data_IF_040336266546
#
_entry.id   IF_040336266546
#
_cell.length_a   1.000
_cell.length_b   1.000
_cell.length_c   1.000
_cell.angle_alpha   90.00
_cell.angle_beta   90.00
_cell.angle_gamma   90.00
#
_symmetry.space_group_name_H-M   'P 1'
#
loop_
_entity.id
_entity.type
_entity.pdbx_description
1 polymer ?
#
# COMPACT_ATOMS: atom_id res chain seq x y z
N UNK A 1 -18.51 -11.16 18.69
CA UNK A 1 -18.01 -12.22 18.89
C UNK A 1 -16.99 -12.49 17.70
N UNK A 2 -15.85 -12.88 17.80
CA UNK A 2 -15.02 -13.59 16.62
C UNK A 2 -15.38 -15.24 16.43
N UNK A 3 -15.42 -15.35 14.90
CA UNK A 3 -14.97 -16.80 14.75
C UNK A 3 -13.34 -17.33 15.08
N UNK A 4 -13.58 -18.35 14.59
CA UNK A 4 -12.53 -19.24 14.92
C UNK A 4 -11.11 -18.77 14.64
N UNK A 5 -11.16 -18.08 13.63
CA UNK A 5 -10.16 -18.26 12.48
C UNK A 5 -9.78 -16.49 12.70
N UNK A 6 -10.98 -15.82 13.10
CA UNK A 6 -10.53 -14.25 13.32
C UNK A 6 -10.27 -13.99 14.37
N UNK A 7 -9.47 -12.50 13.65
CA UNK A 7 -8.51 -11.83 15.47
C UNK A 7 -9.13 -10.27 15.26
N UNK A 8 -9.04 -9.86 17.14
CA UNK A 8 -9.37 -8.59 17.25
C UNK A 8 -8.02 -7.56 16.65
N UNK A 9 -8.06 -6.79 16.15
CA UNK A 9 -6.71 -6.05 15.75
C UNK A 9 -7.12 -4.40 16.22
N UNK A 10 -6.26 -3.90 17.06
CA UNK A 10 -5.94 -2.39 17.63
C UNK A 10 -4.85 -1.96 16.49
N UNK A 11 -5.37 -0.94 15.31
CA UNK A 11 -4.95 -0.34 14.77
C UNK A 11 -4.01 1.14 15.18
N UNK A 12 -2.84 1.05 15.00
CA UNK A 12 -1.82 1.41 15.43
C UNK A 12 -1.71 2.97 13.90
N UNK A 13 -1.90 2.68 12.87
CA UNK A 13 -1.53 3.49 11.94
C UNK A 13 -2.49 3.12 10.51
N UNK A 14 -3.03 4.07 9.98
CA UNK A 14 -3.63 3.88 8.46
C UNK A 14 -3.03 5.12 7.59
N UNK A 15 -2.83 4.30 6.69
CA UNK A 15 -2.50 5.24 5.21
C UNK A 15 -3.90 5.56 4.19
N UNK A 16 -3.60 7.05 3.93
CA UNK A 16 -4.50 7.26 3.37
C UNK A 16 -4.42 7.45 1.54
N UNK A 17 -4.87 6.79 0.71
CA UNK A 17 -4.49 6.75 -0.56
C UNK A 17 -5.40 8.10 -1.08
N UNK A 18 -4.50 8.84 -1.83
CA UNK A 18 -5.15 10.37 -1.84
C UNK A 18 -6.08 10.05 -3.22
N UNK A 19 -5.38 9.52 -4.22
CA UNK A 19 -6.17 9.20 -5.36
C UNK A 19 -7.75 8.50 -5.01
N UNK A 20 -7.92 6.98 -4.32
CA UNK A 20 -8.79 6.39 -4.26
C UNK A 20 -10.33 7.04 -2.98
N UNK A 21 -9.53 7.40 -1.43
CA UNK A 21 -10.82 7.55 -0.86
C UNK A 21 -10.55 9.35 -0.84
N UNK A 22 -10.25 10.01 -1.91
CA UNK A 22 -10.53 11.18 -2.66
C UNK A 22 -11.56 11.21 -3.11
N UNK A 23 -12.15 10.14 -4.27
CA UNK A 23 -13.27 9.94 -4.73
C UNK A 23 -14.42 9.30 -4.18
N UNK A 24 -14.07 8.41 -2.72
CA UNK A 24 -14.81 7.98 -2.25
C UNK A 24 -15.60 9.68 -0.91
N UNK A 25 -14.30 9.88 -0.64
CA UNK A 25 -14.98 11.53 -0.15
C UNK A 25 -15.73 12.56 -0.84
N UNK A 26 -15.60 12.50 -1.57
CA UNK A 26 -16.65 13.65 -2.93
C UNK A 26 -17.66 13.05 -3.60
N UNK A 27 -17.82 11.48 -3.49
CA UNK A 27 -18.93 10.85 -3.78
C UNK A 27 -18.08 10.52 -5.65
N UNK A 28 -17.66 11.04 -6.11
CA UNK A 28 -17.06 10.52 -7.29
C UNK A 28 -16.47 9.57 -7.95
N UNK A 29 -16.19 8.41 -7.48
CA UNK A 29 -15.89 7.22 -7.33
C UNK A 29 -16.70 6.51 -8.10
N UNK A 30 -16.62 6.09 -9.53
CA UNK A 30 -17.49 5.31 -10.16
C UNK A 30 -18.26 4.15 -9.98
N UNK A 31 -19.29 3.57 -9.77
CA UNK A 31 -20.17 2.90 -9.35
C UNK A 31 -19.58 1.68 -9.68
N UNK A 32 -19.39 0.66 -8.49
CA UNK A 32 -18.32 -0.82 -8.60
C UNK A 32 -19.69 -1.56 -7.81
N UNK A 33 -19.31 -3.12 -7.54
CA UNK A 33 -19.80 -3.78 -6.69
C UNK A 33 -19.58 -3.60 -5.05
N UNK A 34 -20.02 -3.52 -4.34
CA UNK A 34 -20.01 -3.34 -2.74
C UNK A 34 -19.90 -1.47 -2.55
N UNK A 35 -20.17 -0.70 -3.40
CA UNK A 35 -19.58 0.46 -3.32
C UNK A 35 -21.06 0.53 -2.24
N UNK A 36 -21.18 1.26 -1.40
CA UNK A 36 -22.40 1.92 -0.74
C UNK A 36 -22.00 3.02 0.11
N UNK A 37 -23.06 3.77 0.84
CA UNK A 37 -22.56 4.72 2.04
C UNK A 37 -23.74 4.73 3.13
N UNK A 38 -23.32 4.89 3.94
CA UNK A 38 -22.37 5.15 5.05
C UNK A 38 -21.24 3.93 4.95
N UNK A 39 -19.92 4.46 4.36
CA UNK A 39 -18.69 3.62 4.79
C UNK A 39 -17.58 3.67 5.04
N UNK A 40 -16.94 2.65 5.72
CA UNK A 40 -15.38 3.32 6.53
C UNK A 40 -13.91 2.85 5.16
N UNK A 41 -13.67 3.55 5.01
CA UNK A 41 -12.56 3.49 4.07
C UNK A 41 -11.39 2.52 4.52
N UNK A 42 -10.13 2.94 3.42
CA UNK A 42 -8.82 2.37 3.83
C UNK A 42 -8.29 0.90 3.31
N UNK A 43 -7.44 0.55 3.44
CA UNK A 43 -6.93 -0.39 3.18
C UNK A 43 -5.30 -0.85 3.47
N UNK A 44 -4.57 0.51 3.93
CA UNK A 44 -3.31 0.23 4.14
C UNK A 44 -3.02 0.70 5.77
N UNK A 45 -3.63 -0.50 6.35
CA UNK A 45 -3.21 -0.23 8.19
C UNK A 45 -2.47 -0.94 8.78
N UNK A 46 -1.86 -0.91 9.73
CA UNK A 46 -0.93 -1.58 10.96
C UNK A 46 -1.15 -1.61 12.00
N UNK A 47 -1.33 -2.55 12.83
CA UNK A 47 -1.98 -2.67 14.06
C UNK A 47 -1.74 -3.73 14.58
N UNK A 48 -1.90 -4.03 16.11
CA UNK A 48 -1.36 -4.97 16.97
C UNK A 48 -2.72 -6.00 17.42
N UNK A 49 -2.46 -7.69 17.07
CA UNK A 49 -2.93 -8.41 17.54
C UNK A 49 -3.86 -8.65 19.47
N UNK A 50 -4.84 -7.88 19.11
CA UNK A 50 -5.42 -8.12 20.85
C UNK A 50 -5.79 -9.47 21.58
N UNK A 51 -7.15 -9.84 20.45
CA UNK A 51 -7.34 -11.47 20.60
C UNK A 51 -7.36 -12.02 19.25
N UNK A 52 -7.20 -13.21 19.67
CA UNK A 52 -6.93 -14.68 18.58
C UNK A 52 -8.02 -15.44 18.70
N UNK A 53 -8.84 -15.98 17.81
CA UNK A 53 -9.63 -17.33 17.68
C UNK A 53 -9.17 -18.84 17.69
N UNK A 54 -9.24 -19.66 18.53
CA UNK A 54 -8.62 -21.15 18.63
C UNK A 54 -7.85 -21.24 17.37
N UNK A 55 -8.07 -20.80 16.35
CA UNK A 55 -7.53 -21.71 14.59
C UNK A 55 -6.89 -20.67 14.35
N UNK A 56 -6.99 -19.16 14.50
CA UNK A 56 -6.06 -18.29 14.11
C UNK A 56 -4.52 -18.36 13.58
N UNK A 57 -4.41 -17.84 12.59
CA UNK A 57 -3.24 -18.28 11.96
C UNK A 57 -1.64 -17.70 12.93
N UNK A 58 -2.60 -16.18 13.31
CA UNK A 58 -1.07 -15.09 14.05
C UNK A 58 -1.35 -15.17 15.73
N UNK A 59 -0.99 -14.75 16.48
CA UNK A 59 -1.39 -14.51 18.04
C UNK A 59 -0.86 -13.47 18.93
N UNK A 60 -1.94 -13.44 19.76
CA UNK A 60 -1.99 -12.19 20.29
C UNK A 60 -0.35 -11.82 20.40
N UNK A 61 -0.32 -9.81 20.45
CA UNK A 61 0.78 -9.39 20.72
C UNK A 61 1.41 -9.22 18.98
N UNK A 62 0.85 -10.27 17.69
CA UNK A 62 1.85 -9.88 16.38
C UNK A 62 0.87 -8.46 15.65
N UNK A 63 2.09 -8.51 15.22
CA UNK A 63 2.45 -6.73 14.57
C UNK A 63 1.83 -7.54 13.07
N UNK A 64 0.96 -6.76 12.40
CA UNK A 64 0.28 -7.02 11.64
C UNK A 64 -0.29 -5.99 10.53
N UNK A 65 -0.35 -6.10 9.27
CA UNK A 65 -0.50 -5.59 8.25
C UNK A 65 -2.34 -6.21 7.90
N UNK A 66 -2.67 -4.72 7.78
CA UNK A 66 -4.59 -5.36 7.64
C UNK A 66 -4.89 -4.70 6.56
N UNK A 67 -5.12 -5.39 5.27
CA UNK A 67 -5.67 -4.91 3.74
C UNK A 67 -7.13 -3.90 4.05
N UNK A 68 -7.72 -4.06 5.27
CA UNK A 68 -9.30 -4.01 5.41
C UNK A 68 -10.04 -4.98 6.24
N UNK A 69 -11.11 -4.32 6.79
CA UNK A 69 -12.33 -5.39 7.04
C UNK A 69 -13.48 -5.28 6.61
N UNK A 70 -14.27 -6.65 6.72
CA UNK A 70 -16.13 -6.85 6.27
C UNK A 70 -16.81 -6.67 7.66
N UNK A 71 -15.94 -6.67 9.09
CA UNK A 71 -17.07 -7.25 10.14
C UNK A 71 -17.56 -6.08 10.56
N UNK A 72 -18.30 -4.91 9.55
CA UNK A 72 -19.20 -3.80 9.72
C UNK A 72 -20.50 -4.50 9.73
N UNK A 73 -21.50 -4.01 10.50
CA UNK A 73 -22.99 -4.35 10.55
C UNK A 73 -23.64 -3.65 9.59
N UNK A 74 -23.27 -1.72 10.21
CA UNK A 74 -24.68 -0.65 10.12
C UNK A 74 -23.63 -0.07 9.05
N UNK A 75 -22.87 0.08 8.72
CA UNK A 75 -21.55 0.23 7.61
C UNK A 75 -20.95 -0.61 6.62
N UNK A 76 -20.99 0.35 5.31
CA UNK A 76 -19.78 -0.91 4.14
C UNK A 76 -18.82 -0.62 4.69
N UNK A 77 -17.73 -1.71 4.38
CA UNK A 77 -16.25 -1.75 4.81
C UNK A 77 -15.90 -1.71 3.20
N UNK A 78 -15.65 -0.39 3.05
CA UNK A 78 -14.89 -0.32 1.29
C UNK A 78 -13.26 0.57 2.01
N UNK A 79 -12.46 0.03 1.86
CA UNK A 79 -12.12 -1.53 2.62
C UNK A 79 -12.05 -1.45 3.72
N UNK A 80 -12.38 -0.79 4.63
CA UNK A 80 -12.68 -1.30 5.70
C UNK A 80 -11.57 -1.01 6.90
N UNK A 81 -10.28 -0.20 6.57
CA UNK A 81 -9.08 -0.51 6.89
C UNK A 81 -8.89 0.69 8.32
N UNK A 82 -10.06 1.78 8.19
CA UNK A 82 -9.12 3.24 8.56
C UNK A 82 -10.61 3.07 9.93
N UNK A 83 -10.17 1.98 10.89
CA UNK A 83 -10.93 2.33 12.09
C UNK A 83 -9.87 1.59 13.14
N UNK A 84 -10.42 2.02 14.26
CA UNK A 84 -9.33 1.75 15.50
C UNK A 84 -9.37 0.23 15.99
N UNK A 85 -10.07 -0.59 15.51
CA UNK A 85 -10.39 -1.56 15.78
C UNK A 85 -11.27 -2.68 15.20
N UNK A 86 -10.18 -3.93 14.50
CA UNK A 86 -10.84 -4.62 13.36
C UNK A 86 -11.13 -5.81 13.68
N UNK A 87 -12.41 -6.52 13.43
CA UNK A 87 -12.15 -7.75 13.55
C UNK A 87 -12.22 -8.15 11.67
N UNK A 88 -11.30 -9.28 11.57
CA UNK A 88 -10.66 -9.72 10.17
C UNK A 88 -9.98 -10.65 10.50
N UNK A 89 -10.34 -12.07 9.34
CA UNK A 89 -9.67 -13.52 9.70
C UNK A 89 -8.06 -13.20 9.22
N UNK A 90 -7.59 -14.27 10.13
CA UNK A 90 -6.30 -14.39 10.52
C UNK A 90 -5.43 -14.61 8.95
N UNK A 91 -5.83 -15.14 8.09
CA UNK A 91 -5.34 -16.01 6.84
C UNK A 91 -5.05 -14.28 5.96
N UNK A 92 -6.13 -13.35 5.93
CA UNK A 92 -5.42 -11.80 5.39
C UNK A 92 -4.77 -10.92 6.42
N UNK A 93 -4.40 -11.37 7.25
CA UNK A 93 -3.59 -10.80 8.06
C UNK A 93 -1.73 -11.11 7.50
N UNK A 94 -0.99 -10.19 7.36
CA UNK A 94 0.01 -10.06 6.91
C UNK A 94 1.26 -10.12 8.40
N UNK A 95 1.79 -10.99 8.93
CA UNK A 95 2.73 -10.68 10.03
C UNK A 95 3.59 -9.47 9.58
N UNK A 96 4.10 -8.40 10.34
CA UNK A 96 5.28 -7.88 10.19
C UNK A 96 5.96 -7.98 11.56
N UNK A 97 8.02 -7.12 11.04
CA UNK A 97 8.68 -7.08 11.73
C UNK A 97 7.50 -6.71 13.14
N UNK A 98 8.36 -7.12 14.45
CA UNK A 98 7.78 -5.87 15.44
C UNK A 98 8.46 -4.91 15.85
N UNK A 99 9.78 -4.33 15.11
CA UNK A 99 9.55 -2.62 14.97
C UNK A 99 9.28 -2.17 13.73
N UNK A 100 8.15 -2.92 12.76
CA UNK A 100 7.75 -1.93 11.78
C UNK A 100 6.57 -0.92 12.87
N UNK A 101 7.15 0.27 11.89
CA UNK A 101 6.30 1.43 12.71
C UNK A 101 5.12 1.55 11.23
N UNK A 102 5.17 3.21 11.04
CA UNK A 102 4.11 3.66 9.91
C UNK A 102 4.66 2.90 8.78
N UNK A 103 5.76 2.75 8.36
CA UNK A 103 6.08 2.22 7.27
C UNK A 103 5.40 0.85 6.16
N UNK A 104 5.43 0.39 7.83
CA UNK A 104 3.92 -0.89 7.51
C UNK A 104 2.82 -0.37 6.42
N UNK A 105 2.51 0.77 6.73
CA UNK A 105 1.13 0.96 5.68
C UNK A 105 1.11 0.91 4.11
N UNK A 106 2.78 1.17 3.85
CA UNK A 106 3.60 1.31 2.35
C UNK A 106 2.80 -0.02 1.52
N UNK A 107 2.76 -1.21 2.47
CA UNK A 107 3.03 -2.63 2.07
C UNK A 107 1.73 -2.77 0.92
N UNK A 108 0.80 -2.55 1.10
CA UNK A 108 -0.09 -2.17 -0.43
C UNK A 108 0.37 -1.75 -1.44
N UNK A 109 1.04 -0.51 -1.40
CA UNK A 109 1.96 -0.09 -2.62
C UNK A 109 3.04 -0.60 -3.11
N UNK A 110 3.72 -1.47 -2.14
CA UNK A 110 5.10 -2.16 -2.47
C UNK A 110 4.68 -3.29 -3.20
N UNK A 111 3.84 -3.82 -3.14
CA UNK A 111 2.90 -5.00 -3.76
C UNK A 111 2.08 -4.37 -5.08
N UNK A 112 1.56 -3.37 -5.45
CA UNK A 112 1.41 -2.64 -6.05
C UNK A 112 2.47 -2.43 -7.05
N UNK A 113 3.62 -2.14 -6.81
CA UNK A 113 5.22 -1.47 -7.24
C UNK A 113 5.75 -3.15 -8.12
N UNK A 114 5.94 -4.04 -7.38
CA UNK A 114 6.19 -5.55 -7.52
C UNK A 114 5.45 -5.92 -8.16
N UNK A 115 4.04 -5.63 -8.64
CA UNK A 115 3.28 -6.54 -9.62
C UNK A 115 3.31 -5.32 -10.59
N UNK A 116 3.41 -4.04 -10.80
CA UNK A 116 4.04 -3.44 -12.19
C UNK A 116 5.19 -4.05 -12.52
N UNK A 117 6.60 -4.36 -12.10
CA UNK A 117 7.71 -4.38 -11.75
C UNK A 117 7.48 -6.10 -12.97
N UNK A 118 6.97 -6.87 -12.19
CA UNK A 118 6.72 -8.48 -12.47
C UNK A 118 5.91 -8.26 -13.82
N UNK A 119 5.62 -7.23 -14.78
CA UNK A 119 4.56 -7.47 -15.99
C UNK A 119 6.11 -7.00 -17.20
N UNK A 120 7.20 -7.22 -17.44
CA UNK A 120 7.84 -6.87 -17.74
C UNK A 120 8.49 -8.33 -17.80
N UNK A 121 8.52 -8.27 -19.32
CA UNK A 121 8.86 -9.85 -19.60
C UNK A 121 10.70 -10.45 -19.24
N UNK A 122 11.05 -11.36 -19.09
CA UNK A 122 12.47 -11.74 -19.38
C UNK A 122 12.76 -11.31 -18.00
N UNK A 123 12.34 -11.29 -16.85
CA UNK A 123 12.83 -10.45 -15.62
C UNK A 123 13.59 -8.99 -15.90
N UNK A 124 13.11 -8.51 -17.37
CA UNK A 124 13.72 -6.59 -17.60
C UNK A 124 13.08 -5.78 -15.99
N UNK A 125 13.85 -4.85 -15.94
CA UNK A 125 13.93 -3.95 -15.35
C UNK A 125 13.11 -2.08 -15.75
N UNK A 126 12.46 -1.72 -15.54
CA UNK A 126 12.37 -0.16 -16.44
C UNK A 126 13.13 0.33 -16.32
N UNK A 127 14.12 1.58 -17.29
CA UNK A 127 14.40 2.05 -17.26
C UNK A 127 14.14 3.41 -17.25
N UNK A 128 13.38 3.70 -17.15
CA UNK A 128 11.98 5.55 -17.25
C UNK A 128 10.98 4.78 -15.91
N UNK A 129 11.00 5.54 -14.83
CA UNK A 129 9.23 5.91 -14.23
C UNK A 129 9.20 7.05 -14.45
N UNK A 130 8.14 7.81 -14.39
CA UNK A 130 7.25 8.60 -15.00
C UNK A 130 6.73 8.94 -13.66
N UNK A 131 7.00 10.42 -12.51
CA UNK A 131 6.66 10.79 -11.23
C UNK A 131 7.19 9.62 -9.92
N UNK A 132 7.67 11.34 -9.36
CA UNK A 132 8.54 10.76 -8.29
C UNK A 132 7.55 10.91 -7.09
N UNK A 133 5.75 10.30 -7.15
CA UNK A 133 5.47 10.55 -5.83
C UNK A 133 5.79 9.02 -5.46
N UNK A 134 4.75 8.69 -4.32
CA UNK A 134 5.21 7.72 -3.49
C UNK A 134 5.42 6.07 -4.05
N UNK A 135 4.05 6.13 -4.40
CA UNK A 135 4.35 4.92 -5.99
C UNK A 135 5.62 4.84 -6.66
N UNK A 136 5.88 5.72 -7.35
CA UNK A 136 7.44 6.46 -8.34
C UNK A 136 8.19 5.90 -7.66
N UNK A 137 8.58 6.63 -6.29
CA UNK A 137 9.35 6.58 -5.47
C UNK A 137 9.91 4.69 -4.89
N UNK A 138 8.79 4.04 -4.38
CA UNK A 138 8.51 2.64 -4.39
C UNK A 138 9.57 1.73 -5.26
N UNK A 139 8.80 1.97 -6.88
CA UNK A 139 9.18 1.64 -7.98
C UNK A 139 10.72 1.54 -8.21
N UNK A 140 10.82 2.79 -7.94
CA UNK A 140 12.51 3.04 -8.04
C UNK A 140 12.96 2.22 -7.54
N UNK A 141 12.85 2.61 -5.94
CA UNK A 141 13.59 1.76 -4.97
C UNK A 141 14.23 0.27 -5.13
N UNK A 142 12.70 -0.14 -5.70
CA UNK A 142 12.81 -1.55 -5.87
C UNK A 142 13.04 -2.23 -7.35
N UNK A 143 13.65 -1.37 -8.10
CA UNK A 143 14.04 -1.54 -9.20
C UNK A 143 15.34 -1.40 -8.97
N UNK A 144 16.05 -0.75 -8.33
CA UNK A 144 17.32 -0.48 -7.63
C UNK A 144 17.52 -2.08 -7.25
N UNK A 145 17.20 -2.04 -5.85
CA UNK A 145 17.19 -3.25 -4.94
C UNK A 145 17.29 -4.59 -5.84
N UNK A 146 15.93 -4.58 -7.10
CA UNK A 146 16.74 -5.65 -8.12
C UNK A 146 17.75 -5.80 -8.75
N UNK A 147 18.79 -4.78 -8.63
CA UNK A 147 19.92 -4.92 -9.84
C UNK A 147 19.51 -3.46 -11.06
N UNK A 148 18.78 -2.33 -11.28
CA UNK A 148 18.79 -1.57 -12.05
C UNK A 148 19.56 -0.99 -11.74
N UNK A 149 20.62 -0.62 -13.02
CA UNK A 149 22.00 0.16 -13.50
C UNK A 149 21.61 1.76 -13.80
N UNK A 150 20.96 1.39 -14.65
CA UNK A 150 20.52 2.80 -15.29
C UNK A 150 19.48 3.31 -15.33
N UNK A 151 18.56 3.98 -14.02
CA UNK A 151 17.00 4.09 -13.80
C UNK A 151 16.79 5.54 -13.73
N UNK A 152 16.22 6.23 -14.61
CA UNK A 152 15.83 7.49 -15.03
C UNK A 152 14.43 7.46 -14.23
N UNK A 153 14.09 8.55 -13.28
CA UNK A 153 12.95 9.06 -12.67
C UNK A 153 12.47 10.53 -13.30
N UNK A 154 11.40 10.65 -14.23
CA UNK A 154 10.28 12.04 -14.67
C UNK A 154 10.18 12.50 -13.98
N UNK A 155 10.22 13.76 -13.51
CA UNK A 155 9.16 14.45 -12.22
C UNK A 155 9.30 15.86 -12.24
N UNK A 156 8.38 16.50 -12.46
CA UNK A 156 8.05 17.89 -13.13
C UNK A 156 8.11 18.86 -11.90
N UNK A 157 8.04 18.56 -10.61
CA UNK A 157 7.81 18.91 -9.65
C UNK A 157 9.02 19.69 -8.91
N UNK A 158 10.39 20.01 -8.71
CA UNK A 158 11.14 20.30 -8.07
C UNK A 158 11.53 19.58 -6.63
N UNK A 159 10.46 20.15 -5.78
CA UNK A 159 10.08 19.96 -4.57
C UNK A 159 10.53 18.33 -4.22
N UNK A 160 9.87 17.71 -5.42
CA UNK A 160 9.78 15.94 -5.30
C UNK A 160 11.57 15.79 -6.15
N UNK A 161 12.53 16.75 -6.17
CA UNK A 161 13.50 15.72 -6.87
C UNK A 161 14.60 15.30 -5.47
N UNK A 162 14.33 15.28 -4.32
CA UNK A 162 15.10 14.37 -3.46
C UNK A 162 14.63 13.17 -3.24
N UNK A 163 15.99 12.71 -3.15
CA UNK A 163 16.53 11.01 -3.31
C UNK A 163 17.88 10.93 -2.76
N UNK A 164 17.99 9.30 -2.17
CA UNK A 164 19.09 9.29 -1.96
C UNK A 164 20.09 9.10 -2.96
N UNK A 165 20.57 9.56 -4.00
CA UNK A 165 21.15 9.39 -4.73
C UNK A 165 21.57 7.82 -5.97
N UNK A 166 20.46 7.39 -5.57
CA UNK A 166 20.95 5.68 -5.98
C UNK A 166 20.22 5.40 -7.22
N UNK A 167 19.15 6.37 -7.92
CA UNK A 167 18.89 6.42 -9.57
C UNK A 167 19.30 8.50 -9.73
N UNK A 168 18.53 8.26 -10.94
CA UNK A 168 18.88 10.12 -11.65
C UNK A 168 17.26 10.53 -11.50
N UNK A 169 16.91 11.67 -11.43
CA UNK A 169 15.45 12.19 -11.34
C UNK A 169 15.66 13.37 -11.94
N UNK A 170 15.07 13.71 -12.85
CA UNK A 170 15.04 14.70 -13.26
C UNK A 170 13.75 15.53 -14.52
N UNK A 171 13.50 16.88 -13.99
CA UNK A 171 12.11 17.12 -15.28
C UNK A 171 12.26 16.83 -16.41
N UNK A 172 11.14 15.93 -17.37
CA UNK A 172 11.17 15.44 -18.56
C UNK A 172 11.95 16.18 -19.86
N UNK A 173 11.56 17.62 -19.22
CA UNK A 173 12.42 18.70 -20.46
C UNK A 173 13.92 19.11 -20.33
N UNK A 174 14.57 18.39 -19.10
CA UNK A 174 15.88 18.84 -19.10
C UNK A 174 16.45 16.76 -19.38
N UNK A 175 15.87 16.19 -19.84
CA UNK A 175 15.94 14.75 -19.95
C UNK A 175 16.80 14.42 -21.40
N UNK A 176 17.74 13.98 -22.07
CA UNK A 176 18.19 14.42 -23.27
C UNK A 176 18.77 12.90 -23.58
N UNK A 177 18.78 11.83 -22.44
CA UNK A 177 18.36 10.85 -23.17
C UNK A 177 17.31 10.12 -23.59
N UNK A 178 17.23 10.19 -25.00
CA UNK A 178 15.73 9.75 -25.45
C UNK A 178 15.41 8.58 -25.75
N UNK A 179 16.32 7.45 -25.36
CA UNK A 179 15.76 5.60 -25.90
C UNK A 179 15.69 5.11 -24.46
N UNK A 180 14.18 4.98 -23.65
CA UNK A 180 14.00 3.96 -22.91
C UNK A 180 13.40 2.61 -23.01
N UNK A 181 14.18 1.84 -22.54
CA UNK A 181 13.41 0.21 -23.48
C UNK A 181 12.34 -0.36 -22.09
#
# INVERSE_FOLDING_TARGET
DCDSTDCLVEIDWSGISTGTERLLWDGSMPPFPGLNYPLVPGYESVGRVLTAGPEATVTPGSVVFVPGSRGFQDVAGLFGGAARQLVVNSERLVPLQPSTGSEGVLLALIATAVHAINRFENGALPELVVGHGVLGRLVARICVALGAEKLCVWEQNPARHDHDGSYRVVAPKDDHDSRYS
#
